data_IF_492419916819
#
_entry.id   IF_492419916819
#
_cell.length_a   1.000
_cell.length_b   1.000
_cell.length_c   1.000
_cell.angle_alpha   90.00
_cell.angle_beta   90.00
_cell.angle_gamma   90.00
#
_symmetry.space_group_name_H-M   'P 1'
#
loop_
_entity.id
_entity.type
_entity.pdbx_description
1 polymer ?
#
# COMPACT_ATOMS: atom_id res chain seq x y z
N UNK A 1 -0.46 5.14 17.53
CA UNK A 1 0.98 5.53 18.25
C UNK A 1 1.88 5.78 17.33
N UNK A 2 2.56 6.95 17.42
CA UNK A 2 3.74 7.01 16.47
C UNK A 2 4.77 6.38 17.27
N UNK A 3 5.00 5.38 16.99
CA UNK A 3 6.41 4.67 17.16
C UNK A 3 7.07 5.55 16.22
N UNK A 4 8.62 5.19 17.06
CA UNK A 4 9.73 6.39 16.23
C UNK A 4 9.79 5.87 14.61
N UNK A 5 10.52 5.87 13.90
CA UNK A 5 11.06 5.45 12.87
C UNK A 5 12.06 4.55 13.35
N UNK A 6 12.70 4.92 14.59
CA UNK A 6 13.68 3.90 15.18
C UNK A 6 13.23 2.73 16.12
N UNK A 7 12.10 2.85 16.56
CA UNK A 7 11.09 1.74 16.69
C UNK A 7 11.07 0.41 15.61
N UNK A 8 10.84 0.60 14.91
CA UNK A 8 10.74 0.11 13.75
C UNK A 8 11.60 -0.60 13.52
N UNK A 9 12.93 0.04 13.59
CA UNK A 9 14.08 -0.49 13.20
C UNK A 9 14.59 -1.64 14.41
N UNK A 10 14.55 -1.08 15.64
CA UNK A 10 15.18 -2.21 16.68
C UNK A 10 13.98 -3.22 16.98
N UNK A 11 12.91 -2.91 16.40
CA UNK A 11 11.15 -4.11 16.87
C UNK A 11 10.97 -4.06 15.24
N UNK A 12 11.33 -4.83 14.26
CA UNK A 12 10.91 -5.09 13.06
C UNK A 12 9.26 -6.12 12.71
N UNK A 13 9.76 -7.18 13.88
CA UNK A 13 8.65 -8.12 13.68
C UNK A 13 7.01 -7.64 14.28
N UNK A 14 7.84 -6.71 15.11
CA UNK A 14 5.83 -6.14 15.94
C UNK A 14 5.75 -4.68 14.85
N UNK A 15 6.35 -4.29 14.11
CA UNK A 15 5.50 -3.31 13.53
C UNK A 15 5.29 -3.85 11.59
N UNK A 16 6.02 -4.86 11.01
CA UNK A 16 5.91 -5.44 9.99
C UNK A 16 4.75 -6.30 9.86
N UNK A 17 3.81 -6.32 8.69
CA UNK A 17 2.70 -7.25 8.59
C UNK A 17 3.00 -8.63 8.91
N UNK A 18 2.56 -9.62 9.71
CA UNK A 18 2.80 -11.13 9.99
C UNK A 18 4.00 -11.59 9.80
N UNK A 19 5.17 -10.40 10.43
CA UNK A 19 6.49 -10.77 10.83
C UNK A 19 7.06 -11.14 9.47
N UNK A 20 6.47 -10.51 8.48
CA UNK A 20 7.66 -10.22 7.06
C UNK A 20 8.32 -9.26 7.12
N UNK A 21 9.00 -8.96 5.61
CA UNK A 21 10.03 -7.82 5.44
C UNK A 21 8.94 -6.95 5.54
N UNK A 22 7.60 -6.39 4.72
CA UNK A 22 6.40 -5.77 4.60
C UNK A 22 6.27 -4.41 5.54
N UNK A 23 6.19 -3.53 5.50
CA UNK A 23 5.67 -2.46 6.58
C UNK A 23 4.70 -1.44 5.98
N UNK A 24 2.99 -1.66 6.72
CA UNK A 24 2.20 -0.65 6.01
C UNK A 24 2.25 0.85 7.17
N UNK A 25 2.41 1.93 6.21
CA UNK A 25 2.36 3.03 7.13
C UNK A 25 1.38 4.41 6.21
N UNK A 26 1.04 4.76 6.91
CA UNK A 26 0.08 6.44 6.07
C UNK A 26 0.77 7.44 6.31
N UNK A 27 0.27 8.77 5.36
CA UNK A 27 1.19 9.44 5.39
C UNK A 27 -0.43 10.39 5.71
N UNK A 28 -0.16 11.78 6.51
CA UNK A 28 -1.20 13.03 6.81
C UNK A 28 -1.75 12.87 5.14
N UNK A 29 -3.68 13.76 5.34
CA UNK A 29 -3.78 13.27 4.56
C UNK A 29 -3.53 14.97 3.12
N UNK A 30 -2.94 15.69 3.81
CA UNK A 30 -2.93 16.99 2.38
C UNK A 30 -1.66 18.03 2.75
N UNK A 31 -0.33 16.31 2.92
CA UNK A 31 0.84 16.95 2.82
C UNK A 31 1.62 15.89 2.65
N UNK A 32 2.80 15.74 2.23
CA UNK A 32 4.11 14.85 1.47
C UNK A 32 5.03 14.97 2.63
N UNK A 33 5.12 14.76 3.51
CA UNK A 33 6.91 15.14 4.70
C UNK A 33 7.77 15.31 3.72
N UNK A 34 8.66 15.89 4.33
CA UNK A 34 9.77 16.36 3.53
C UNK A 34 10.96 15.54 3.26
N UNK A 35 11.20 14.50 4.54
CA UNK A 35 11.98 13.37 4.39
C UNK A 35 11.66 11.83 4.29
N UNK A 36 9.82 12.21 3.27
CA UNK A 36 9.80 10.89 3.17
C UNK A 36 10.63 9.85 2.51
N UNK A 37 10.75 10.76 1.05
CA UNK A 37 12.21 9.75 0.21
C UNK A 37 13.32 9.16 1.13
N UNK A 38 13.83 9.74 1.61
CA UNK A 38 15.15 9.92 2.41
C UNK A 38 14.63 8.16 3.69
N UNK A 39 13.30 8.06 4.13
CA UNK A 39 12.81 7.42 5.06
C UNK A 39 12.64 6.38 4.31
N UNK A 40 11.75 6.34 3.40
CA UNK A 40 11.88 5.18 2.35
C UNK A 40 13.09 3.99 2.04
N UNK A 41 13.87 4.98 1.44
CA UNK A 41 15.46 4.43 1.27
C UNK A 41 16.47 3.56 2.49
N UNK A 42 16.14 4.71 3.62
CA UNK A 42 16.36 4.24 4.87
C UNK A 42 15.64 2.79 4.96
N UNK A 43 14.42 2.63 5.07
CA UNK A 43 13.71 1.42 5.09
C UNK A 43 14.21 -0.02 4.63
N UNK A 44 14.60 0.52 3.16
CA UNK A 44 15.20 -0.38 2.26
C UNK A 44 16.70 -1.17 2.62
N UNK A 45 17.33 -0.07 3.19
CA UNK A 45 18.80 -0.42 3.70
C UNK A 45 18.63 -1.32 5.10
N UNK A 46 17.71 -1.57 5.72
CA UNK A 46 17.06 -2.17 6.58
C UNK A 46 16.68 -3.55 6.44
N UNK A 47 16.05 -4.00 5.05
CA UNK A 47 15.95 -5.05 4.61
C UNK A 47 14.08 -4.83 4.60
N UNK A 48 13.62 -3.70 4.83
CA UNK A 48 12.02 -3.36 5.10
C UNK A 48 11.80 -2.72 3.62
N UNK A 49 10.65 -3.43 3.08
CA UNK A 49 9.51 -3.21 1.94
C UNK A 49 8.42 -2.32 2.33
N UNK A 50 8.61 -0.89 2.14
CA UNK A 50 7.46 -0.19 2.42
C UNK A 50 6.18 -0.30 1.98
N UNK A 51 4.85 0.22 2.36
CA UNK A 51 4.00 -0.16 1.49
C UNK A 51 2.94 1.07 2.17
N UNK A 52 2.83 2.18 0.88
CA UNK A 52 1.61 3.52 1.63
C UNK A 52 0.68 2.74 1.26
N UNK A 53 -0.23 3.11 2.39
CA UNK A 53 -1.27 3.28 2.87
C UNK A 53 -2.25 3.79 2.10
N UNK A 54 -3.30 3.80 1.59
CA UNK A 54 -4.44 4.45 0.61
C UNK A 54 -3.85 6.40 0.07
N UNK A 55 -3.00 6.33 -1.00
CA UNK A 55 -2.09 7.41 -0.76
C UNK A 55 -3.04 8.27 -1.86
N UNK A 56 -3.88 7.73 -2.82
CA UNK A 56 -5.52 8.04 -3.42
C UNK A 56 -6.32 9.22 -2.60
N UNK A 57 -6.18 9.23 -1.04
CA UNK A 57 -6.37 9.90 -0.50
C UNK A 57 -5.70 10.84 0.22
N UNK A 58 -4.61 10.93 -0.19
CA UNK A 58 -3.29 12.04 0.12
C UNK A 58 -3.61 13.27 -1.03
N UNK A 59 -4.56 14.31 -0.46
CA UNK A 59 -4.66 15.53 -1.67
C UNK A 59 -3.62 16.15 -1.87
N UNK A 60 -2.20 15.73 -1.37
CA UNK A 60 -0.86 16.68 -2.35
C UNK A 60 -0.58 15.82 -3.29
N UNK A 61 -0.51 14.39 -2.89
CA UNK A 61 -0.32 13.49 -4.19
C UNK A 61 -1.46 13.19 -5.50
N UNK A 62 -2.90 13.61 -4.83
CA UNK A 62 -3.97 14.07 -6.40
C UNK A 62 -3.89 14.70 -6.66
N UNK A 63 -2.94 15.75 -6.10
CA UNK A 63 -2.37 17.86 -7.07
C UNK A 63 -1.11 17.39 -7.90
N UNK A 64 -0.38 16.35 -7.02
CA UNK A 64 1.18 16.60 -7.42
C UNK A 64 1.75 14.99 -7.62
N UNK A 65 0.78 14.40 -9.22
CA UNK A 65 1.34 13.29 -9.89
C UNK A 65 2.82 13.03 -9.77
N UNK A 66 3.30 13.79 -9.95
CA UNK A 66 5.10 13.59 -10.22
C UNK A 66 5.47 13.46 -9.01
N UNK A 67 5.46 14.05 -8.05
CA UNK A 67 5.81 13.56 -6.38
C UNK A 67 5.46 12.48 -5.79
N UNK A 68 4.34 12.09 -6.29
CA UNK A 68 3.77 10.67 -5.87
C UNK A 68 5.04 9.41 -6.75
N UNK A 69 4.80 9.54 -7.79
CA UNK A 69 5.90 8.75 -8.68
C UNK A 69 7.39 8.99 -8.54
N UNK A 70 7.58 10.29 -7.99
CA UNK A 70 8.89 10.13 -7.62
C UNK A 70 9.37 9.18 -6.27
N UNK A 71 8.05 9.47 -5.36
CA UNK A 71 8.26 8.46 -3.86
C UNK A 71 7.90 6.77 -4.45
N UNK A 72 7.18 6.54 -5.27
CA UNK A 72 7.10 4.89 -5.83
C UNK A 72 8.40 4.72 -6.07
N UNK A 73 9.00 5.64 -7.17
CA UNK A 73 10.47 4.88 -7.72
C UNK A 73 11.30 4.82 -6.86
N UNK A 74 11.32 5.26 -5.40
CA UNK A 74 12.36 4.64 -4.62
C UNK A 74 11.96 3.46 -4.45
N UNK A 75 11.14 2.67 -4.49
CA UNK A 75 10.56 1.27 -3.95
C UNK A 75 9.63 1.15 -3.16
N UNK A 76 8.82 2.58 -2.99
CA UNK A 76 7.56 2.24 -2.03
C UNK A 76 6.25 1.41 -3.33
N UNK A 77 5.41 0.18 -2.06
CA UNK A 77 4.65 -0.23 -2.87
C UNK A 77 3.48 0.10 -2.73
N UNK A 78 2.35 0.32 -3.32
CA UNK A 78 1.34 0.88 -3.24
C UNK A 78 -0.35 0.00 -2.87
N UNK A 79 -0.66 0.46 -1.54
CA UNK A 79 -1.99 -0.08 -1.48
C UNK A 79 -3.19 1.05 -1.67
N UNK A 80 -4.31 0.55 -2.26
CA UNK A 80 -5.62 1.28 -2.51
C UNK A 80 -6.54 0.54 -1.58
N UNK A 81 -7.44 1.81 -0.97
CA UNK A 81 -8.63 1.31 0.01
C UNK A 81 -10.06 1.10 -0.97
N UNK A 82 -10.59 -0.14 -0.95
CA UNK A 82 -11.50 -0.39 -1.55
C UNK A 82 -12.94 0.50 -1.78
N UNK A 83 -13.01 1.37 -1.15
CA UNK A 83 -13.73 2.47 -0.42
C UNK A 83 -13.66 3.73 -2.08
N UNK A 84 -12.26 3.88 -1.89
CA UNK A 84 -11.97 5.01 -3.13
C UNK A 84 -11.97 4.49 -4.39
N UNK A 85 -11.89 2.74 -4.80
CA UNK A 85 -12.64 2.30 -6.12
C UNK A 85 -13.65 3.11 -6.34
N UNK A 86 -14.62 1.77 -5.36
CA UNK A 86 -16.17 2.43 -5.37
C UNK A 86 -16.42 3.95 -5.25
N UNK A 87 -15.78 4.78 -4.89
CA UNK A 87 -16.07 6.75 -4.77
C UNK A 87 -16.49 6.71 -3.44
N UNK A 88 -16.40 6.09 -2.20
CA UNK A 88 -17.31 6.60 -1.10
C UNK A 88 -16.21 8.03 -1.30
N UNK A 89 -14.80 7.97 -0.65
CA UNK A 89 -13.72 9.17 -0.57
C UNK A 89 -13.64 10.07 -1.71
N UNK A 90 -15.49 10.41 -2.57
CA UNK A 90 -15.44 11.31 -3.51
C UNK A 90 -14.68 10.99 -4.86
N UNK A 91 -15.00 12.16 -6.21
CA UNK A 91 -15.27 11.75 -7.54
C UNK A 91 -13.38 11.82 -7.75
N UNK A 92 -12.82 12.92 -7.15
CA UNK A 92 -11.74 13.06 -7.11
C UNK A 92 -10.67 12.29 -6.77
N UNK A 93 -11.10 11.55 -5.37
CA UNK A 93 -10.51 10.53 -5.14
C UNK A 93 -10.74 9.19 -6.32
N UNK A 94 -11.57 8.92 -6.50
CA UNK A 94 -12.06 7.93 -7.84
C UNK A 94 -11.40 8.05 -8.70
N UNK A 95 -10.88 9.22 -9.15
CA UNK A 95 -10.34 9.33 -10.61
C UNK A 95 -8.82 9.14 -10.22
N UNK A 96 -8.30 9.85 -9.58
CA UNK A 96 -6.78 9.61 -9.23
C UNK A 96 -6.84 7.73 -8.96
N UNK A 97 -7.75 6.95 -7.95
CA UNK A 97 -7.44 5.27 -7.96
C UNK A 97 -7.17 4.86 -9.44
N UNK A 98 -8.52 5.66 -10.34
CA UNK A 98 -8.41 4.84 -11.36
C UNK A 98 -7.07 5.15 -12.32
N UNK A 99 -6.22 6.39 -12.36
CA UNK A 99 -5.58 6.48 -12.98
C UNK A 99 -4.66 5.78 -12.24
N UNK A 100 -4.43 5.64 -11.06
CA UNK A 100 -3.35 4.74 -10.49
C UNK A 100 -3.10 3.21 -10.99
N UNK A 101 -4.56 2.76 -11.10
CA UNK A 101 -4.63 1.60 -11.81
C UNK A 101 -4.22 1.50 -13.34
N UNK A 102 -4.94 2.08 -14.20
CA UNK A 102 -4.32 2.04 -15.53
C UNK A 102 -3.00 2.33 -15.73
N UNK A 103 -2.37 3.10 -14.97
CA UNK A 103 -1.07 3.05 -15.22
C UNK A 103 0.05 1.79 -14.20
N UNK A 104 -0.83 1.24 -14.02
CA UNK A 104 -0.46 -0.07 -13.54
C UNK A 104 0.39 -0.14 -12.26
N UNK A 105 0.22 1.07 -11.27
CA UNK A 105 1.27 1.87 -10.29
C UNK A 105 0.80 0.76 -8.91
N UNK A 106 0.02 0.09 -8.84
CA UNK A 106 -0.60 -0.02 -7.80
C UNK A 106 -0.38 -1.97 -6.85
N UNK A 107 0.16 -2.05 -5.94
CA UNK A 107 0.34 -3.17 -5.78
C UNK A 107 -0.79 -4.19 -4.78
N UNK A 108 -1.42 -3.78 -4.37
CA UNK A 108 -2.32 -4.08 -3.38
C UNK A 108 -3.81 -3.47 -3.38
N UNK A 109 -4.53 -3.75 -3.16
CA UNK A 109 -6.21 -3.48 -2.74
C UNK A 109 -6.64 -3.87 -1.03
N UNK A 110 -7.11 -3.35 -0.11
CA UNK A 110 -7.53 -3.80 1.08
C UNK A 110 -8.91 -3.01 1.51
N UNK A 111 -9.41 -3.15 2.17
CA UNK A 111 -10.14 -3.06 2.79
C UNK A 111 -11.00 -1.04 3.64
N UNK A 112 -9.52 -1.35 4.32
CA UNK A 112 -9.61 -0.39 4.98
C UNK A 112 -10.95 -0.31 6.26
N UNK A 113 -11.18 -1.62 6.07
CA UNK A 113 -13.00 -1.73 7.36
C UNK A 113 -12.46 -1.56 8.67
N UNK A 114 -13.32 -0.55 9.12
CA UNK A 114 -13.21 -0.23 10.43
C UNK A 114 -14.69 -1.02 11.60
N UNK A 115 -15.51 -1.12 10.88
CA UNK A 115 -16.61 -1.89 10.83
C UNK A 115 -16.91 -3.09 10.24
N UNK A 116 -17.86 -4.10 10.54
CA UNK A 116 -18.29 -5.14 9.66
C UNK A 116 -19.03 -4.57 8.14
N UNK A 117 -19.78 -3.74 7.97
CA UNK A 117 -20.49 -3.34 6.63
C UNK A 117 -19.09 -2.90 6.11
N UNK A 118 -17.97 -2.39 6.27
CA UNK A 118 -16.89 -1.54 5.40
C UNK A 118 -16.09 -2.68 4.55
N UNK A 119 -16.74 -4.15 4.84
CA UNK A 119 -16.40 -5.24 4.27
C UNK A 119 -17.04 -5.50 2.85
N UNK A 120 -18.25 -5.04 3.20
CA UNK A 120 -19.19 -5.13 1.90
C UNK A 120 -19.00 -5.30 0.30
N UNK A 121 -18.15 -3.80 0.19
CA UNK A 121 -17.54 -3.19 -0.74
C UNK A 121 -16.69 -3.74 -1.49
N UNK A 122 -15.69 -4.46 -0.73
CA UNK A 122 -14.75 -5.21 -1.16
C UNK A 122 -15.10 -6.37 -2.52
N UNK A 123 -16.09 -6.73 -2.52
CA UNK A 123 -16.60 -7.41 -3.78
C UNK A 123 -16.34 -6.57 -5.02
N UNK A 124 -17.92 -5.43 -4.93
CA UNK A 124 -17.62 -4.18 -5.79
C UNK A 124 -16.52 -3.49 -6.30
N UNK A 125 -16.07 -3.48 -5.41
CA UNK A 125 -14.60 -2.67 -5.87
C UNK A 125 -13.68 -3.85 -6.84
N UNK A 126 -13.59 -5.10 -6.70
CA UNK A 126 -12.51 -6.31 -7.57
C UNK A 126 -13.58 -6.10 -8.96
N UNK A 127 -15.04 -5.87 -8.58
CA UNK A 127 -15.84 -6.29 -10.15
C UNK A 127 -15.56 -4.75 -11.08
N UNK A 128 -15.09 -3.82 -10.39
CA UNK A 128 -15.21 -2.13 -11.08
C UNK A 128 -13.61 -2.40 -11.15
N UNK A 129 -12.57 -2.79 -10.58
CA UNK A 129 -10.93 -3.14 -11.33
C UNK A 129 -10.99 -3.88 -12.46
N UNK A 130 -11.63 -5.57 -12.30
CA UNK A 130 -11.95 -6.09 -13.06
C UNK A 130 -11.84 -5.57 -14.59
N UNK A 131 -13.32 -4.44 -14.61
CA UNK A 131 -13.87 -3.93 -15.54
C UNK A 131 -13.01 -3.04 -16.41
N UNK A 132 -12.41 -2.21 -15.33
CA UNK A 132 -11.06 -1.17 -15.81
C UNK A 132 -9.74 -1.71 -16.31
N UNK A 133 -9.35 -2.86 -15.68
CA UNK A 133 -7.89 -3.52 -16.05
C UNK A 133 -7.63 -5.05 -16.80
N UNK A 134 -8.80 -5.58 -16.29
CA UNK A 134 -8.94 -6.94 -17.20
C UNK A 134 -9.08 -7.69 -15.52
N UNK A 135 -8.92 -9.00 -15.46
CA UNK A 135 -9.11 -10.21 -14.46
C UNK A 135 -7.77 -9.91 -14.10
N UNK A 136 -7.28 -10.40 -14.67
CA UNK A 136 -5.33 -10.96 -14.31
C UNK A 136 -4.92 -10.09 -13.32
N UNK A 137 -5.13 -8.43 -13.99
CA UNK A 137 -4.28 -7.61 -12.86
C UNK A 137 -5.49 -7.20 -11.74
N UNK A 138 -6.67 -7.34 -11.57
CA UNK A 138 -7.40 -7.47 -10.82
C UNK A 138 -7.08 -9.17 -9.79
N UNK A 139 -6.75 -9.95 -10.04
CA UNK A 139 -6.18 -11.07 -8.89
C UNK A 139 -5.27 -10.92 -8.84
N UNK A 140 -4.37 -9.96 -9.49
CA UNK A 140 -2.69 -10.39 -8.75
C UNK A 140 -2.50 -9.02 -7.45
N UNK A 141 -3.86 -7.83 -7.64
CA UNK A 141 -3.34 -7.02 -6.65
C UNK A 141 -4.52 -7.25 -5.33
N UNK A 142 -5.39 -8.24 -5.84
CA UNK A 142 -6.55 -8.39 -4.84
C UNK A 142 -6.46 -9.96 -3.99
N UNK A 143 -5.78 -10.61 -4.91
CA UNK A 143 -5.20 -11.81 -4.31
C UNK A 143 -3.85 -11.92 -4.52
N UNK A 144 -3.17 -11.91 -5.12
CA UNK A 144 -1.69 -13.16 -5.34
C UNK A 144 -0.74 -11.78 -4.63
N UNK A 145 -0.79 -11.09 -5.08
CA UNK A 145 0.43 -9.85 -4.25
C UNK A 145 0.55 -10.16 -2.75
N UNK A 146 -0.96 -10.15 -2.20
CA UNK A 146 -1.44 -9.90 -0.52
C UNK A 146 -0.13 -11.76 -0.12
N UNK A 147 -0.47 -12.68 -1.36
CA UNK A 147 0.54 -14.01 -0.46
C UNK A 147 1.73 -13.98 0.12
N UNK A 148 2.31 -12.91 -0.86
CA UNK A 148 3.98 -13.04 -0.50
C UNK A 148 3.95 -11.97 1.12
N UNK A 149 2.96 -11.93 1.38
CA UNK A 149 2.87 -11.24 3.17
C UNK A 149 2.13 -12.12 3.99
N UNK A 150 1.28 -12.57 3.78
CA UNK A 150 0.64 -13.60 4.74
C UNK A 150 1.26 -15.12 4.37
N UNK A 151 1.68 -15.43 3.57
CA UNK A 151 3.11 -16.62 3.45
C UNK A 151 3.89 -16.41 2.75
N UNK A 152 4.32 -15.40 3.69
CA UNK A 152 6.17 -15.36 3.34
C UNK A 152 7.01 -17.01 2.84
N UNK A 153 8.21 -16.69 1.84
CA UNK A 153 8.29 -17.90 0.88
C UNK A 153 9.35 -17.90 2.49
N UNK A 154 9.52 -19.77 2.43
CA UNK A 154 10.00 -20.35 3.66
C UNK A 154 11.75 -20.67 3.23
N UNK A 155 12.19 -19.41 4.52
CA UNK A 155 13.56 -19.24 4.54
C UNK A 155 14.34 -20.36 5.72
N UNK A 156 14.60 -21.47 4.68
CA UNK A 156 15.23 -22.33 4.98
C UNK A 156 16.18 -22.30 6.46
N UNK A 157 15.84 -23.06 7.43
CA UNK A 157 16.11 -22.62 8.47
C UNK A 157 18.18 -22.61 8.46
N UNK A 158 18.22 -21.19 8.69
CA UNK A 158 20.05 -21.15 9.10
C UNK A 158 20.32 -22.03 10.11
N UNK A 159 20.55 -23.19 10.17
CA UNK A 159 21.38 -24.18 10.73
C UNK A 159 22.97 -23.45 11.10
N UNK A 160 22.41 -23.11 12.27
CA UNK A 160 23.82 -22.01 13.43
C UNK A 160 24.91 -23.40 13.36
N UNK A 161 25.70 -23.61 12.46
CA UNK A 161 27.12 -24.46 12.79
C UNK A 161 27.84 -23.95 13.94
#
# INVERSE_FOLDING_TARGET
MISSINDVFLYKEKYTLNNSKYLLFELPFDIMPVNINETVLKLHSEGIVPIIAHPERNMYFVKNMQKFIELIETGCLVQLDAASIVGIHGSNVKKFTKKLIDLKLVQFVASDAHKPEDYEIYKESYDIVKSWAGKEYSDKIFTYNQEVIIAPPVTQPVTKK
#
